data_IF_388641837767
#
_entry.id   IF_388641837767
#
_cell.length_a   1.000
_cell.length_b   1.000
_cell.length_c   1.000
_cell.angle_alpha   90.00
_cell.angle_beta   90.00
_cell.angle_gamma   90.00
#
_symmetry.space_group_name_H-M   'P 1'
#
loop_
_entity.id
_entity.type
_entity.pdbx_description
1 polymer ?
#
# COMPACT_ATOMS: atom_id res chain seq x y z
N UNK A 1 -6.64 -30.04 14.30
CA UNK A 1 -6.24 -28.75 15.17
C UNK A 1 -7.17 -27.60 14.89
N UNK A 2 -8.03 -27.59 15.76
CA UNK A 2 -8.83 -26.28 15.67
C UNK A 2 -8.33 -24.58 15.77
N UNK A 3 -8.69 -24.23 14.46
CA UNK A 3 -7.79 -23.06 13.89
C UNK A 3 -8.81 -21.88 14.70
N UNK A 4 -8.34 -21.41 15.70
CA UNK A 4 -8.70 -20.54 16.99
C UNK A 4 -9.27 -19.27 15.31
N UNK A 5 -11.01 -18.92 15.11
CA UNK A 5 -11.42 -17.95 14.64
C UNK A 5 -10.91 -16.55 15.29
N UNK A 6 -10.26 -15.79 14.47
CA UNK A 6 -9.54 -14.27 14.52
C UNK A 6 -11.02 -13.88 15.17
N UNK A 7 -10.84 -13.19 16.31
CA UNK A 7 -11.88 -12.08 16.77
C UNK A 7 -12.57 -11.19 15.54
N UNK A 8 -13.45 -10.91 15.52
CA UNK A 8 -14.26 -9.84 14.00
C UNK A 8 -13.13 -8.56 14.07
N UNK A 9 -12.75 -7.87 14.99
CA UNK A 9 -12.45 -7.15 15.46
C UNK A 9 -10.75 -6.50 14.77
N UNK A 10 -10.25 -8.18 14.57
CA UNK A 10 -9.02 -8.46 14.13
C UNK A 10 -8.48 -8.32 12.23
N UNK A 11 -9.70 -8.96 11.81
CA UNK A 11 -10.11 -9.27 10.88
C UNK A 11 -10.36 -7.51 9.74
N UNK A 12 -11.19 -6.93 11.02
CA UNK A 12 -11.50 -5.27 10.32
C UNK A 12 -10.09 -4.40 10.43
N UNK A 13 -9.26 -5.06 11.31
CA UNK A 13 -8.32 -3.79 11.45
C UNK A 13 -7.11 -4.22 10.71
N UNK A 14 -7.16 -5.57 10.01
CA UNK A 14 -6.57 -6.28 8.80
C UNK A 14 -7.00 -5.53 7.19
N UNK A 15 -8.31 -5.85 7.28
CA UNK A 15 -8.87 -4.91 6.09
C UNK A 15 -8.74 -3.55 6.39
N UNK A 16 -9.18 -3.04 7.51
CA UNK A 16 -8.55 -1.41 7.30
C UNK A 16 -7.26 -1.32 7.03
N UNK A 17 -5.91 -1.35 7.72
CA UNK A 17 -4.80 -1.76 7.12
C UNK A 17 -4.62 -2.08 5.42
N UNK A 18 -4.94 -3.19 5.07
CA UNK A 18 -4.80 -3.22 3.70
C UNK A 18 -5.64 -2.35 3.10
N UNK A 19 -6.34 -1.41 3.10
CA UNK A 19 -7.67 -0.53 2.08
C UNK A 19 -6.72 0.63 2.36
N UNK A 20 -6.11 1.14 3.78
CA UNK A 20 -5.35 2.32 3.97
C UNK A 20 -3.80 2.34 2.92
N UNK A 21 -3.40 0.94 2.63
CA UNK A 21 -2.31 1.03 2.13
C UNK A 21 -2.45 1.11 0.73
N UNK A 22 -3.64 0.89 -0.31
CA UNK A 22 -3.47 0.98 -1.58
C UNK A 22 -3.74 2.56 -1.84
N UNK A 23 -3.78 3.45 -0.79
CA UNK A 23 -4.28 4.95 -1.05
C UNK A 23 -2.30 5.35 -1.63
N UNK A 24 -1.63 4.73 -0.39
CA UNK A 24 -0.75 5.48 0.36
C UNK A 24 0.13 5.03 -0.70
N UNK A 25 0.35 3.54 -1.14
CA UNK A 25 1.46 2.91 -2.26
C UNK A 25 1.09 3.51 -3.76
N UNK A 26 -0.34 3.59 -4.00
CA UNK A 26 -0.69 4.93 -5.17
C UNK A 26 0.04 6.32 -4.82
N UNK A 27 -0.23 6.68 -4.04
CA UNK A 27 0.05 8.12 -3.83
C UNK A 27 1.36 8.99 -3.49
N UNK A 28 1.94 7.77 -3.11
CA UNK A 28 3.56 8.05 -2.27
C UNK A 28 4.43 6.92 -2.89
N UNK A 29 3.92 5.93 -3.00
CA UNK A 29 5.42 5.08 -3.56
C UNK A 29 5.21 4.64 -4.95
N UNK A 30 4.19 5.03 -5.45
CA UNK A 30 4.51 5.02 -7.09
C UNK A 30 4.95 5.93 -7.72
N UNK A 31 4.74 6.86 -6.87
CA UNK A 31 5.35 8.74 -7.30
C UNK A 31 6.32 8.68 -8.50
N UNK A 32 7.70 8.11 -7.87
CA UNK A 32 9.27 8.13 -8.23
C UNK A 32 8.75 7.38 -9.58
N UNK A 33 8.00 6.27 -9.88
CA UNK A 33 7.88 5.82 -10.85
C UNK A 33 6.95 6.63 -11.94
N UNK A 34 6.43 7.45 -11.54
CA UNK A 34 5.60 7.97 -12.76
C UNK A 34 6.69 9.34 -13.20
N UNK A 35 5.89 9.25 -14.61
CA UNK A 35 6.77 10.19 -15.76
C UNK A 35 6.36 11.95 -14.71
N UNK A 36 7.18 12.65 -14.71
CA UNK A 36 6.73 14.29 -14.19
C UNK A 36 5.87 15.09 -14.79
N UNK A 37 4.90 14.34 -15.91
CA UNK A 37 3.92 14.99 -16.69
C UNK A 37 2.75 15.11 -15.65
N UNK A 38 2.25 13.27 -15.22
CA UNK A 38 0.93 12.94 -15.32
C UNK A 38 0.36 13.44 -13.80
N UNK A 39 1.02 14.05 -12.57
CA UNK A 39 0.72 13.90 -11.58
C UNK A 39 1.14 14.93 -10.21
N UNK A 40 1.46 16.38 -10.87
CA UNK A 40 2.15 17.53 -10.40
C UNK A 40 1.37 18.02 -8.97
N UNK A 41 0.51 17.37 -8.64
CA UNK A 41 -0.11 17.85 -7.30
C UNK A 41 0.48 16.31 -5.96
N UNK A 42 0.67 15.34 -6.89
CA UNK A 42 1.48 14.24 -5.64
C UNK A 42 2.53 14.41 -5.71
N UNK A 43 3.50 14.74 -6.22
CA UNK A 43 5.14 15.11 -6.35
C UNK A 43 5.25 16.49 -5.57
N UNK A 44 4.29 17.33 -5.62
CA UNK A 44 4.11 18.43 -4.55
C UNK A 44 3.98 17.69 -2.79
N UNK A 45 3.46 16.87 -2.76
CA UNK A 45 2.83 16.00 -1.18
C UNK A 45 4.07 14.94 -1.47
N UNK A 46 4.63 14.68 -2.13
CA UNK A 46 5.99 13.61 -2.00
C UNK A 46 7.34 14.57 -1.48
N UNK A 47 7.40 15.97 -1.95
CA UNK A 47 8.35 16.57 -1.87
C UNK A 47 8.17 17.02 -0.11
N UNK A 48 7.10 17.53 -0.33
CA UNK A 48 6.69 17.38 1.42
C UNK A 48 6.63 16.73 2.43
N UNK A 49 6.70 15.28 1.73
CA UNK A 49 7.33 14.10 2.89
C UNK A 49 8.26 14.16 3.02
N UNK A 50 9.13 14.03 1.33
CA UNK A 50 10.56 13.68 1.93
C UNK A 50 11.45 15.39 2.68
N UNK A 51 11.07 15.87 2.92
CA UNK A 51 11.83 17.38 3.25
C UNK A 51 10.79 16.89 4.96
N UNK A 52 9.87 16.64 5.52
CA UNK A 52 9.27 16.57 6.25
C UNK A 52 10.19 15.04 7.41
N UNK A 53 10.58 14.22 6.83
CA UNK A 53 10.44 12.69 7.02
C UNK A 53 12.29 12.72 6.71
N UNK A 54 12.77 13.87 6.21
CA UNK A 54 14.36 13.68 5.45
C UNK A 54 14.66 12.55 4.62
N UNK A 55 13.99 11.96 3.95
CA UNK A 55 13.86 10.83 3.05
C UNK A 55 14.14 11.01 1.33
N UNK A 56 15.38 11.11 1.32
CA UNK A 56 15.82 11.68 -0.10
C UNK A 56 15.65 10.09 -0.83
N UNK A 57 15.43 9.28 -0.93
CA UNK A 57 15.36 7.99 -1.37
C UNK A 57 14.44 8.28 -2.52
N UNK A 58 13.13 8.44 -1.91
CA UNK A 58 11.65 8.85 -2.24
C UNK A 58 12.25 9.72 -3.55
N UNK A 59 12.50 10.77 -3.84
CA UNK A 59 13.11 12.26 -4.69
C UNK A 59 13.65 11.82 -5.51
N UNK A 60 14.94 10.64 -5.34
CA UNK A 60 15.88 10.31 -6.21
C UNK A 60 15.89 9.03 -5.96
N UNK A 61 15.06 7.84 -6.53
CA UNK A 61 15.01 6.54 -6.36
C UNK A 61 16.23 6.32 -7.07
N UNK A 62 17.19 5.30 -6.12
CA UNK A 62 17.98 4.04 -6.91
C UNK A 62 17.86 3.11 -7.73
N UNK A 63 18.01 2.61 -8.88
CA UNK A 63 17.62 1.28 -9.51
C UNK A 63 17.26 0.71 -8.73
N UNK A 64 18.30 0.13 -8.11
CA UNK A 64 17.90 -1.36 -7.16
C UNK A 64 16.56 -1.10 -6.52
N UNK A 65 16.15 0.16 -5.97
CA UNK A 65 14.94 0.84 -4.95
C UNK A 65 13.91 0.85 -5.49
N UNK A 66 13.50 1.14 -7.03
CA UNK A 66 12.53 1.05 -8.19
C UNK A 66 12.46 -0.10 -8.35
N UNK A 67 13.25 -1.08 -8.21
CA UNK A 67 12.86 -2.80 -8.60
C UNK A 67 11.89 -2.82 -7.28
N UNK A 68 12.36 -2.76 -5.86
CA UNK A 68 11.52 -2.63 -4.81
C UNK A 68 10.06 -1.89 -5.42
N UNK A 69 10.14 -0.89 -5.43
CA UNK A 69 8.78 -0.06 -5.58
C UNK A 69 7.66 -0.76 -7.05
N UNK A 70 8.60 -1.47 -7.76
CA UNK A 70 7.83 -2.12 -8.85
C UNK A 70 7.64 -3.33 -8.64
N UNK A 71 8.34 -4.34 -7.40
CA UNK A 71 7.66 -5.91 -6.44
C UNK A 71 6.23 -5.04 -5.96
N UNK A 72 6.20 -3.68 -5.37
CA UNK A 72 4.99 -3.35 -4.31
C UNK A 72 3.61 -3.39 -5.46
N UNK A 73 4.08 -2.38 -6.53
CA UNK A 73 3.28 -1.76 -7.77
C UNK A 73 2.75 -3.15 -8.13
N UNK A 74 3.42 -4.13 -8.45
CA UNK A 74 2.94 -5.17 -9.48
C UNK A 74 2.48 -6.96 -8.53
N UNK A 75 3.02 -7.05 -7.41
CA UNK A 75 2.58 -7.94 -6.30
C UNK A 75 1.82 -7.59 -5.44
N UNK A 76 2.27 -6.22 -4.61
CA UNK A 76 1.84 -6.01 -3.19
C UNK A 76 0.59 -5.15 -3.30
N UNK A 77 0.02 -4.57 -4.16
CA UNK A 77 -0.91 -3.32 -4.89
C UNK A 77 -1.89 -4.36 -5.35
N UNK A 78 -1.86 -4.79 -6.68
CA UNK A 78 -3.06 -6.23 -6.96
C UNK A 78 -3.64 -7.10 -5.29
N UNK A 79 -2.79 -7.26 -4.87
CA UNK A 79 -3.00 -8.35 -3.53
C UNK A 79 -3.97 -7.24 -2.59
N UNK A 80 -3.57 -6.28 -2.12
CA UNK A 80 -4.14 -5.52 -1.41
C UNK A 80 -5.81 -5.54 -1.23
N UNK A 81 -6.36 -5.38 -2.72
CA UNK A 81 -8.07 -5.19 -2.23
C UNK A 81 -8.69 -6.94 -2.45
N UNK A 82 -7.89 -8.01 -2.69
CA UNK A 82 -8.05 -9.25 -2.26
C UNK A 82 -8.11 -9.81 -1.15
N UNK A 83 -7.17 -9.52 -0.52
CA UNK A 83 -6.80 -9.56 1.12
C UNK A 83 -7.74 -8.79 2.03
N UNK A 84 -7.89 -7.45 1.60
CA UNK A 84 -9.04 -6.72 1.99
C UNK A 84 -10.62 -7.23 2.02
N UNK A 85 -10.99 -7.95 0.92
CA UNK A 85 -11.69 -8.20 0.33
C UNK A 85 -12.02 -9.84 1.54
N UNK A 86 -11.24 -10.68 1.43
CA UNK A 86 -11.27 -11.80 2.29
C UNK A 86 -11.83 -11.66 3.34
N UNK A 87 -11.10 -10.64 4.05
CA UNK A 87 -10.76 -10.39 5.41
C UNK A 87 -12.37 -9.45 5.79
N UNK A 88 -13.31 -8.56 4.89
CA UNK A 88 -14.21 -7.97 4.88
C UNK A 88 -15.18 -9.42 4.88
N UNK A 89 -15.03 -10.27 4.06
CA UNK A 89 -16.37 -11.07 3.87
C UNK A 89 -15.82 -12.58 4.62
N UNK A 90 -15.09 -12.70 5.64
CA UNK A 90 -14.60 -13.59 5.91
C UNK A 90 -15.38 -13.93 7.88
N UNK A 91 -17.02 -13.28 7.58
CA UNK A 91 -17.89 -13.61 8.10
C UNK A 91 -18.78 -14.81 8.26
N UNK A 92 -18.92 -15.25 6.69
CA UNK A 92 -19.48 -16.75 6.65
C UNK A 92 -18.82 -17.82 6.13
N UNK A 93 -18.31 -18.16 7.29
CA UNK A 93 -18.45 -20.08 7.37
C UNK A 93 -19.38 -20.10 7.67
N UNK A 94 -20.18 -21.36 6.89
CA UNK A 94 -20.96 -22.17 7.90
C UNK A 94 -20.64 -22.79 9.14
N UNK A 95 -20.40 -22.60 10.35
CA UNK A 95 -19.95 -23.29 10.58
C UNK A 95 -21.09 -24.94 11.14
#
# INVERSE_FOLDING_TARGET
LAMAAAPRWRERLFALYFLSHIPITALIDLQPLLPAGIAPRAVNLLQQYATAFRDPMMLQPPEWFKAFIYCEAFLQLPFFPVAAYAFLKGGDRPG
#
